data_IF_473090068974
#
_entry.id   IF_473090068974
#
_cell.length_a   1.000
_cell.length_b   1.000
_cell.length_c   1.000
_cell.angle_alpha   90.00
_cell.angle_beta   90.00
_cell.angle_gamma   90.00
#
_symmetry.space_group_name_H-M   'P 1'
#
loop_
_entity.id
_entity.type
_entity.pdbx_description
1 polymer ?
#
# COMPACT_ATOMS: atom_id res chain seq x y z
N UNK A 1 -28.77 14.63 9.62
CA UNK A 1 -28.86 13.19 9.30
C UNK A 1 -28.07 13.49 7.61
N UNK A 2 -26.52 13.56 8.22
CA UNK A 2 -25.69 13.62 6.90
C UNK A 2 -24.41 13.07 6.62
N UNK A 3 -24.77 11.37 7.39
CA UNK A 3 -23.71 10.36 7.67
C UNK A 3 -24.10 9.46 7.06
N UNK A 4 -24.98 9.33 6.09
CA UNK A 4 -25.72 7.90 5.48
C UNK A 4 -24.85 7.87 4.16
N UNK A 5 -23.88 8.40 3.70
CA UNK A 5 -23.76 8.73 2.27
C UNK A 5 -21.82 7.94 2.16
N UNK A 6 -21.31 7.92 3.23
CA UNK A 6 -20.11 7.04 3.20
C UNK A 6 -19.70 5.28 2.78
N UNK A 7 -21.07 4.70 3.23
CA UNK A 7 -20.78 3.20 3.02
C UNK A 7 -20.90 2.58 1.84
N UNK A 8 -21.16 3.46 0.57
CA UNK A 8 -21.74 2.55 -0.42
C UNK A 8 -20.81 2.70 -1.22
N UNK A 9 -19.40 2.92 -1.14
CA UNK A 9 -18.12 2.97 -1.92
C UNK A 9 -17.57 1.57 -2.19
N UNK A 10 -17.34 0.79 -1.39
CA UNK A 10 -16.82 -0.63 -0.96
C UNK A 10 -17.35 -2.16 -1.13
N UNK A 11 -18.36 -2.02 -1.57
CA UNK A 11 -19.42 -3.65 -1.42
C UNK A 11 -20.23 -3.32 -2.92
N UNK A 12 -20.00 -3.59 -3.62
CA UNK A 12 -20.80 -3.85 -4.89
C UNK A 12 -19.83 -4.09 -5.90
N UNK A 13 -19.01 -5.15 -6.19
CA UNK A 13 -19.74 -6.59 -7.49
C UNK A 13 -19.02 -7.80 -6.87
N UNK A 14 -19.72 -8.87 -6.18
CA UNK A 14 -19.91 -9.35 -5.90
C UNK A 14 -20.64 -10.78 -6.96
N UNK A 15 -19.82 -10.87 -8.51
CA UNK A 15 -20.25 -11.79 -9.27
C UNK A 15 -19.10 -12.84 -9.29
N UNK A 16 -19.26 -14.05 -8.49
CA UNK A 16 -18.27 -15.16 -8.79
C UNK A 16 -18.76 -16.02 -10.21
N UNK A 17 -17.26 -16.07 -10.70
CA UNK A 17 -16.93 -16.85 -11.27
C UNK A 17 -15.71 -17.57 -11.13
N UNK A 18 -15.66 -18.66 -10.68
CA UNK A 18 -14.57 -19.08 -10.23
C UNK A 18 -13.47 -19.35 -10.86
N UNK A 19 -12.17 -17.86 -10.80
CA UNK A 19 -11.16 -18.39 -11.54
C UNK A 19 -10.44 -18.34 -10.01
N UNK A 20 -9.74 -19.48 -10.08
CA UNK A 20 -8.86 -19.85 -9.11
C UNK A 20 -7.89 -19.29 -8.72
N UNK A 21 -7.15 -18.40 -7.63
CA UNK A 21 -5.74 -17.65 -7.99
C UNK A 21 -4.67 -18.41 -8.25
N UNK A 22 -4.33 -17.48 -9.50
CA UNK A 22 -3.18 -18.51 -10.15
C UNK A 22 -2.15 -18.99 -9.25
N UNK A 23 -1.75 -19.89 -9.46
CA UNK A 23 -0.53 -20.93 -8.96
C UNK A 23 0.74 -20.19 -8.27
N UNK A 24 0.85 -19.00 -8.58
CA UNK A 24 1.92 -18.31 -8.21
C UNK A 24 1.12 -17.11 -7.28
N UNK A 25 1.82 -16.71 -6.11
CA UNK A 25 1.28 -16.00 -5.04
C UNK A 25 1.07 -14.43 -5.59
N UNK A 26 0.37 -13.24 -4.98
CA UNK A 26 0.51 -12.02 -6.06
C UNK A 26 1.54 -11.15 -5.41
N UNK A 27 2.32 -11.66 -4.38
CA UNK A 27 3.75 -11.26 -4.17
C UNK A 27 4.28 -11.64 -5.20
N UNK A 28 5.18 -12.43 -5.66
CA UNK A 28 5.68 -13.00 -7.27
C UNK A 28 4.90 -12.87 -8.40
N UNK A 29 3.68 -12.69 -8.50
CA UNK A 29 2.87 -12.01 -9.60
C UNK A 29 3.69 -10.42 -9.50
N UNK A 30 3.76 -9.51 -8.73
CA UNK A 30 4.30 -7.97 -8.09
C UNK A 30 5.77 -8.14 -8.71
N UNK A 31 6.70 -9.60 -8.44
CA UNK A 31 7.77 -8.69 -8.45
C UNK A 31 8.40 -9.66 -10.56
N UNK A 32 7.55 -10.26 -10.63
CA UNK A 32 7.58 -10.69 -12.15
C UNK A 32 7.04 -9.56 -13.12
N UNK A 33 6.22 -9.23 -12.77
CA UNK A 33 5.20 -7.60 -13.59
C UNK A 33 4.36 -8.51 -14.12
N UNK A 34 3.68 -9.63 -13.62
CA UNK A 34 2.69 -10.57 -14.05
C UNK A 34 1.42 -9.65 -13.98
N UNK A 35 1.19 -8.68 -14.58
CA UNK A 35 -0.35 -8.29 -14.49
C UNK A 35 -1.69 -8.69 -14.32
N UNK A 36 -1.77 -9.35 -15.27
CA UNK A 36 -2.68 -10.59 -15.36
C UNK A 36 -3.24 -11.52 -14.26
N UNK A 37 -1.67 -12.05 -13.57
CA UNK A 37 -1.96 -12.76 -12.38
C UNK A 37 -2.10 -12.06 -11.19
N UNK A 38 -2.19 -11.16 -11.25
CA UNK A 38 -2.21 -9.76 -9.75
C UNK A 38 -3.66 -9.51 -10.10
N UNK A 39 -4.55 -8.92 -11.52
CA UNK A 39 -5.44 -9.04 -11.63
C UNK A 39 -6.56 -10.31 -11.14
N UNK A 40 -6.11 -11.01 -11.57
CA UNK A 40 -7.07 -12.39 -11.39
C UNK A 40 -6.52 -12.50 -9.43
N UNK A 41 -5.64 -12.48 -8.64
CA UNK A 41 -5.61 -12.27 -7.12
C UNK A 41 -7.07 -11.03 -7.14
N UNK A 42 -6.83 -9.97 -7.37
CA UNK A 42 -7.54 -9.12 -6.67
C UNK A 42 -8.76 -9.45 -7.18
N UNK A 43 -9.84 -10.45 -8.29
CA UNK A 43 -10.84 -10.81 -8.34
C UNK A 43 -11.16 -12.09 -7.68
N UNK A 44 -10.36 -12.96 -7.20
CA UNK A 44 -10.67 -13.87 -6.30
C UNK A 44 -10.79 -13.23 -5.29
N UNK A 45 -10.54 -12.21 -4.82
CA UNK A 45 -10.95 -11.63 -3.47
C UNK A 45 -9.44 -11.57 -2.80
N UNK A 46 -8.17 -12.16 -3.03
CA UNK A 46 -7.15 -12.05 -2.34
C UNK A 46 -6.72 -10.28 -1.67
N UNK A 47 -6.51 -10.79 -0.38
CA UNK A 47 -5.62 -9.58 0.10
C UNK A 47 -5.00 -8.94 -0.46
N UNK A 48 -5.10 -7.93 -0.38
CA UNK A 48 -4.05 -6.19 -1.33
C UNK A 48 -3.58 -6.44 -0.69
N UNK A 49 -2.69 -6.24 0.61
CA UNK A 49 -2.18 -5.94 1.85
C UNK A 49 -1.28 -7.42 2.45
N UNK A 50 -1.78 -8.63 1.93
CA UNK A 50 -1.05 -9.81 1.90
C UNK A 50 0.79 -9.56 2.52
N UNK A 51 0.71 -9.93 3.87
CA UNK A 51 1.92 -10.50 4.38
C UNK A 51 2.39 -11.46 3.74
N UNK A 52 3.81 -11.44 3.22
CA UNK A 52 4.88 -12.30 2.53
C UNK A 52 6.05 -12.94 3.47
N UNK A 53 5.49 -12.32 5.22
CA UNK A 53 7.04 -12.25 5.78
C UNK A 53 7.21 -11.20 6.35
N UNK A 54 7.80 -10.42 7.46
CA UNK A 54 8.46 -9.16 8.01
C UNK A 54 7.37 -8.22 7.43
N UNK A 55 6.12 -8.16 7.27
CA UNK A 55 5.28 -7.36 6.50
C UNK A 55 5.37 -6.67 5.37
N UNK A 56 5.83 -7.39 4.47
CA UNK A 56 6.04 -7.14 3.03
C UNK A 56 4.98 -7.74 2.26
N UNK A 57 4.29 -6.35 2.17
CA UNK A 57 3.00 -6.34 1.27
C UNK A 57 3.44 -6.56 -0.45
N UNK A 58 2.30 -7.09 -1.47
CA UNK A 58 2.81 -6.96 -2.65
C UNK A 58 3.14 -5.38 -3.26
N UNK A 59 2.62 -4.40 -2.59
CA UNK A 59 3.36 -2.92 -3.29
C UNK A 59 4.35 -2.68 -2.67
N UNK A 60 5.01 -3.12 -1.99
CA UNK A 60 6.72 -3.02 -1.46
C UNK A 60 7.73 -4.51 -2.33
N UNK A 61 7.01 -5.22 -2.78
CA UNK A 61 7.66 -6.07 -4.04
C UNK A 61 7.44 -5.31 -5.86
N UNK A 62 6.38 -4.30 -5.61
CA UNK A 62 6.26 -3.78 -7.16
C UNK A 62 7.25 -2.41 -6.91
N UNK A 63 7.20 -2.20 -5.56
CA UNK A 63 7.71 -0.67 -5.09
C UNK A 63 9.67 -1.09 -5.91
N UNK A 64 9.67 -2.70 -5.17
CA UNK A 64 11.19 -2.83 -5.72
C UNK A 64 11.47 -3.33 -7.09
N UNK A 65 10.81 -3.76 -7.73
CA UNK A 65 11.57 -4.19 -9.26
C UNK A 65 10.53 -3.03 -9.98
N UNK A 66 10.13 -1.57 -9.65
CA UNK A 66 9.66 -0.36 -10.53
C UNK A 66 9.03 -0.74 -11.15
N UNK A 67 7.77 -2.25 -10.82
CA UNK A 67 6.43 -2.11 -11.44
C UNK A 67 5.54 -0.96 -11.03
N UNK A 68 5.31 0.15 -11.98
CA UNK A 68 4.43 1.06 -11.25
C UNK A 68 2.53 0.55 -12.29
N UNK A 69 2.53 -0.06 -12.89
CA UNK A 69 1.25 -0.43 -13.48
C UNK A 69 0.49 -1.36 -12.64
N UNK A 70 1.64 -2.58 -11.88
CA UNK A 70 0.62 -3.22 -10.86
C UNK A 70 0.70 -2.28 -9.29
N UNK A 71 1.78 -0.84 -9.05
CA UNK A 71 1.48 -0.16 -8.26
C UNK A 71 0.56 0.53 -8.15
N UNK A 72 -0.46 0.62 -9.39
CA UNK A 72 -1.79 1.69 -9.81
C UNK A 72 -2.44 0.87 -8.97
N UNK A 73 -2.77 -0.79 -9.92
CA UNK A 73 -3.39 -1.75 -9.72
C UNK A 73 -3.83 -1.93 -7.94
N UNK A 74 -2.46 -1.84 -7.48
CA UNK A 74 -2.65 -2.69 -5.88
C UNK A 74 -2.83 -1.30 -5.09
N UNK A 75 -3.09 -0.34 -5.81
CA UNK A 75 -3.63 1.15 -4.81
C UNK A 75 -4.86 1.09 -5.55
N UNK A 76 -5.31 1.64 -6.44
CA UNK A 76 -6.46 1.00 -7.00
C UNK A 76 -7.47 0.54 -5.85
N UNK A 77 -7.43 -0.97 -5.92
CA UNK A 77 -7.68 -2.09 -5.10
C UNK A 77 -7.66 -1.93 -3.23
N UNK A 78 -6.83 -0.75 -2.81
CA UNK A 78 -6.74 -0.31 -1.42
C UNK A 78 -5.59 -0.75 -0.96
N UNK A 79 -4.66 -0.69 -1.71
CA UNK A 79 -3.33 -1.29 -0.91
C UNK A 79 -3.07 0.07 -0.22
N UNK A 80 -2.46 -0.35 0.51
CA UNK A 80 -1.94 0.90 1.86
C UNK A 80 -0.63 1.32 1.32
N UNK A 81 -0.82 2.39 0.95
CA UNK A 81 0.51 3.28 0.22
C UNK A 81 1.70 3.26 0.69
N UNK A 82 0.91 3.30 2.51
CA UNK A 82 2.16 3.91 3.61
C UNK A 82 2.44 2.57 4.62
N UNK A 83 1.81 1.32 4.31
CA UNK A 83 2.76 -0.03 5.08
C UNK A 83 3.77 -0.01 5.16
N UNK A 84 4.18 -0.39 6.04
CA UNK A 84 5.64 -0.33 6.84
C UNK A 84 6.23 -1.77 6.77
N UNK A 85 7.28 -1.82 6.94
CA UNK A 85 7.95 -3.09 6.66
C UNK A 85 8.42 -3.39 8.41
N UNK A 86 8.70 -4.53 8.91
CA UNK A 86 9.26 -4.69 10.38
C UNK A 86 10.63 -3.56 10.71
N UNK A 87 11.23 -2.72 9.59
CA UNK A 87 12.04 -2.60 9.99
C UNK A 87 11.79 -0.80 9.38
N UNK A 88 10.73 -0.56 9.31
CA UNK A 88 10.57 0.61 9.47
C UNK A 88 10.29 1.13 7.68
N UNK A 89 10.77 0.54 7.00
CA UNK A 89 10.48 0.66 5.79
C UNK A 89 9.40 0.92 5.07
N UNK A 90 9.04 1.79 3.73
CA UNK A 90 7.77 1.87 3.21
C UNK A 90 7.95 1.53 1.42
N UNK A 91 6.86 1.41 0.96
CA UNK A 91 6.79 1.05 -0.65
C UNK A 91 7.50 2.47 -1.07
N UNK A 92 7.82 3.34 -0.22
CA UNK A 92 8.51 4.75 -1.09
C UNK A 92 10.06 4.90 -1.03
N UNK A 93 10.51 4.17 0.61
CA UNK A 93 11.73 4.38 0.59
C UNK A 93 12.59 3.20 -0.02
N UNK A 94 11.98 1.97 -0.85
CA UNK A 94 12.52 0.95 -1.22
C UNK A 94 12.64 1.67 -2.84
N UNK A 95 11.47 2.28 -3.28
CA UNK A 95 11.00 2.84 -4.35
C UNK A 95 12.13 3.89 -4.80
N UNK A 96 12.91 5.01 -3.82
CA UNK A 96 13.42 5.80 -3.66
C UNK A 96 15.21 5.30 -3.49
N UNK A 97 15.47 4.18 -2.84
CA UNK A 97 17.04 3.53 -2.15
C UNK A 97 17.22 3.20 -4.10
N UNK A 98 16.05 2.16 -4.71
CA UNK A 98 16.43 1.47 -5.78
C UNK A 98 16.67 2.58 -7.05
N UNK A 99 16.24 3.72 -6.86
CA UNK A 99 15.86 4.94 -8.18
C UNK A 99 14.93 4.63 -9.04
N UNK A 100 13.54 3.77 -8.85
CA UNK A 100 12.73 3.35 -9.04
C UNK A 100 11.68 4.48 -9.51
N UNK A 101 12.51 5.76 -10.00
CA UNK A 101 11.66 7.06 -10.04
C UNK A 101 10.52 7.42 -10.38
N UNK A 102 10.00 6.39 -11.44
CA UNK A 102 8.30 6.86 -12.03
C UNK A 102 7.60 5.93 -11.21
N UNK A 103 8.18 5.00 -10.17
CA UNK A 103 7.24 4.45 -9.29
C UNK A 103 7.36 5.00 -7.85
N UNK A 104 8.47 6.12 -7.78
CA UNK A 104 8.64 6.59 -6.54
C UNK A 104 7.83 7.96 -6.88
N UNK A 105 7.58 8.81 -8.11
CA UNK A 105 6.58 9.74 -8.04
C UNK A 105 5.27 9.22 -8.00
N UNK A 106 4.85 8.25 -8.64
CA UNK A 106 3.39 7.56 -8.64
C UNK A 106 2.80 7.84 -6.96
N UNK A 107 3.81 6.76 -6.04
CA UNK A 107 3.33 6.78 -4.73
C UNK A 107 3.15 8.15 -4.07
N UNK A 108 4.72 9.17 -4.40
CA UNK A 108 4.19 10.29 -3.19
C UNK A 108 3.01 10.80 -4.09
N UNK A 109 2.60 10.68 -5.26
CA UNK A 109 1.26 11.49 -6.11
C UNK A 109 0.41 10.92 -5.25
N UNK A 110 0.18 9.67 -4.79
CA UNK A 110 -0.72 8.75 -3.72
C UNK A 110 -0.92 9.23 -2.28
N UNK A 111 0.04 10.27 -1.71
CA UNK A 111 0.10 10.05 -0.72
C UNK A 111 1.37 9.12 0.23
N UNK A 112 2.20 8.83 -0.73
CA UNK A 112 3.08 8.17 -0.22
C UNK A 112 4.02 8.90 0.61
N UNK A 113 4.69 8.15 1.73
CA UNK A 113 5.90 9.18 2.61
C UNK A 113 6.55 7.84 2.93
N UNK A 114 7.70 8.44 3.13
CA UNK A 114 9.37 7.84 3.83
C UNK A 114 8.80 7.32 5.27
N UNK A 115 9.53 6.41 5.76
CA UNK A 115 9.35 6.23 6.95
C UNK A 115 9.79 6.70 7.98
N UNK A 116 10.86 7.81 7.45
CA UNK A 116 11.54 8.81 8.15
C UNK A 116 10.31 10.16 8.55
N UNK A 117 9.34 10.29 7.01
CA UNK A 117 8.59 11.12 7.06
C UNK A 117 6.98 10.86 8.15
N UNK A 118 6.57 9.50 8.20
CA UNK A 118 6.17 9.03 8.98
C UNK A 118 5.89 8.70 10.72
N UNK A 119 7.80 8.89 10.81
CA UNK A 119 8.49 8.83 12.49
C UNK A 119 8.11 10.41 12.86
N UNK A 120 8.35 11.44 11.88
CA UNK A 120 8.56 12.79 12.12
C UNK A 120 7.49 13.05 12.38
N UNK A 121 6.13 13.03 12.02
CA UNK A 121 4.31 13.09 12.36
C UNK A 121 4.36 12.73 13.44
N UNK A 122 4.45 11.35 14.02
CA UNK A 122 4.12 10.63 15.19
C UNK A 122 4.93 11.77 16.52
N UNK A 123 5.80 11.98 16.50
CA UNK A 123 6.46 12.68 17.34
C UNK A 123 6.75 14.08 17.36
N UNK A 124 5.79 14.97 16.72
CA UNK A 124 5.22 16.22 16.28
C UNK A 124 4.09 16.35 17.18
N UNK A 125 2.95 15.71 17.37
CA UNK A 125 2.27 15.31 18.27
C UNK A 125 2.49 15.23 19.51
N UNK A 126 3.42 14.69 20.29
CA UNK A 126 4.16 14.16 21.65
C UNK A 126 4.51 15.90 22.18
N UNK A 127 5.37 16.65 20.94
CA UNK A 127 6.05 18.00 21.10
C UNK A 127 4.84 18.91 21.84
N UNK A 128 3.75 18.90 20.82
CA UNK A 128 2.28 20.23 21.41
C UNK A 128 1.83 19.71 23.06
N UNK A 129 1.98 18.46 23.07
CA UNK A 129 0.93 18.11 24.55
C UNK A 129 1.67 18.92 25.80
N UNK A 130 3.05 18.83 26.15
CA UNK A 130 3.43 19.04 26.84
C UNK A 130 3.70 20.88 26.81
N UNK A 131 3.29 21.65 26.12
CA UNK A 131 3.74 22.94 26.17
C UNK A 131 2.11 23.25 26.36
N UNK A 132 1.07 22.48 27.31
CA UNK A 132 0.08 22.99 27.42
C UNK A 132 -0.42 23.02 29.06
N UNK A 133 0.16 22.19 29.57
CA UNK A 133 0.49 21.57 30.81
C UNK A 133 1.11 23.10 31.61
N UNK A 134 2.26 23.39 30.87
CA UNK A 134 3.35 24.02 31.92
C UNK A 134 2.78 25.72 31.74
N UNK A 135 1.48 26.04 31.46
CA UNK A 135 1.25 27.84 31.14
C UNK A 135 -0.17 28.01 32.68
N UNK A 136 -0.30 26.59 33.71
CA UNK A 136 -1.47 26.91 35.18
C UNK A 136 -0.38 27.36 36.11
#
# INVERSE_FOLDING_TARGET
MKHLLLTIIAAVVLVGCGESAPDISIHQAAETGNIDAVKQHLAAGSDVNADAGSLVTPLHVASVFGNKEISELLIANGAGVNAVMEDGRTPLDLAIELKMNKTADFLRKHGGKTGEELYAEENEFASKSSKSENSR
#
